data_IF_321042275807
#
_entry.id   IF_321042275807
#
_cell.length_a   1.000
_cell.length_b   1.000
_cell.length_c   1.000
_cell.angle_alpha   90.00
_cell.angle_beta   90.00
_cell.angle_gamma   90.00
#
_symmetry.space_group_name_H-M   'P 1'
#
loop_
_entity.id
_entity.type
_entity.pdbx_description
1 polymer ?
#
# COMPACT_ATOMS: atom_id res chain seq x y z
N UNK A 1 22.10 -16.48 -1.90
CA UNK A 1 20.43 -16.95 -2.61
C UNK A 1 20.75 -15.49 -3.58
N UNK A 2 20.27 -15.34 -4.36
CA UNK A 2 20.11 -14.81 -5.57
C UNK A 2 18.70 -13.69 -5.77
N UNK A 3 19.23 -12.07 -5.46
CA UNK A 3 18.60 -11.17 -5.24
C UNK A 3 18.58 -10.47 -6.40
N UNK A 4 17.51 -9.77 -6.93
CA UNK A 4 17.18 -9.27 -7.91
C UNK A 4 16.30 -7.62 -7.34
N UNK A 5 16.93 -6.81 -7.22
CA UNK A 5 16.90 -5.29 -6.77
C UNK A 5 16.44 -4.55 -8.02
N UNK A 6 15.06 -4.02 -8.42
CA UNK A 6 15.03 -3.05 -9.17
C UNK A 6 14.35 -1.89 -8.83
N UNK A 7 14.90 -0.78 -8.54
CA UNK A 7 14.49 0.65 -8.28
C UNK A 7 14.12 1.42 -9.50
N UNK A 8 13.08 1.35 -10.15
CA UNK A 8 12.56 1.93 -11.09
C UNK A 8 12.51 3.55 -10.32
N UNK A 9 13.19 4.34 -10.76
CA UNK A 9 13.24 6.08 -10.39
C UNK A 9 12.95 6.67 -11.06
N UNK A 10 12.25 7.11 -11.94
CA UNK A 10 12.53 8.49 -12.61
C UNK A 10 13.12 9.59 -12.10
N UNK A 11 13.88 10.12 -12.37
CA UNK A 11 14.45 11.19 -11.94
C UNK A 11 14.07 12.16 -13.23
N UNK A 12 13.13 12.46 -13.09
CA UNK A 12 12.73 13.47 -13.36
C UNK A 12 13.78 14.17 -15.31
N UNK A 13 12.81 14.11 -16.18
CA UNK A 13 12.85 14.35 -17.62
C UNK A 13 12.65 15.82 -17.19
N UNK A 14 14.25 16.76 -16.68
CA UNK A 14 13.88 17.95 -17.36
C UNK A 14 13.12 18.30 -18.06
N UNK A 15 12.03 18.28 -18.64
CA UNK A 15 11.38 19.13 -19.32
C UNK A 15 11.94 20.11 -19.90
N UNK A 16 12.25 20.29 -21.03
CA UNK A 16 12.99 21.74 -21.56
C UNK A 16 11.39 22.32 -21.93
N UNK A 17 11.81 23.52 -20.78
CA UNK A 17 10.43 24.02 -21.36
C UNK A 17 10.25 24.95 -22.33
N UNK A 18 9.44 24.06 -23.32
CA UNK A 18 8.66 24.62 -24.91
C UNK A 18 9.54 24.35 -26.20
N UNK A 19 8.50 23.67 -26.21
CA UNK A 19 8.11 22.84 -27.64
C UNK A 19 7.26 21.71 -27.84
N UNK A 20 6.10 21.88 -28.72
CA UNK A 20 5.39 20.62 -29.30
C UNK A 20 5.81 19.68 -29.60
N UNK A 21 7.33 19.06 -29.63
CA UNK A 21 7.95 18.01 -30.12
C UNK A 21 8.36 17.25 -28.24
N UNK A 22 7.49 17.48 -27.08
CA UNK A 22 8.03 16.55 -26.14
C UNK A 22 7.45 15.70 -25.72
N UNK A 23 6.11 15.85 -26.23
CA UNK A 23 4.80 14.19 -25.91
C UNK A 23 5.63 12.77 -26.78
N UNK A 24 6.20 13.45 -27.97
CA UNK A 24 6.31 12.01 -28.92
C UNK A 24 7.52 11.32 -28.40
N UNK A 25 9.03 12.25 -27.86
CA UNK A 25 10.33 11.79 -27.03
C UNK A 25 9.66 11.07 -25.72
N UNK A 26 8.84 11.21 -24.96
CA UNK A 26 8.00 10.69 -23.89
C UNK A 26 7.31 9.53 -24.02
N UNK A 27 6.83 9.44 -25.20
CA UNK A 27 6.28 8.06 -25.75
C UNK A 27 6.92 7.40 -25.94
N UNK A 28 8.12 7.68 -26.90
CA UNK A 28 9.29 6.97 -27.39
C UNK A 28 9.90 6.51 -26.15
N UNK A 29 10.44 7.02 -25.06
CA UNK A 29 11.07 6.69 -23.79
C UNK A 29 10.08 5.48 -23.26
N UNK A 30 9.01 6.05 -22.58
CA UNK A 30 7.97 4.71 -22.27
C UNK A 30 7.86 3.85 -22.66
N UNK A 31 7.87 3.39 -23.72
CA UNK A 31 7.84 1.95 -24.71
C UNK A 31 9.31 1.76 -24.43
N UNK A 32 10.31 2.33 -25.11
CA UNK A 32 11.45 1.48 -24.91
C UNK A 32 12.05 0.79 -23.58
N UNK A 33 11.66 1.93 -22.24
CA UNK A 33 11.63 1.21 -20.94
C UNK A 33 10.69 -0.02 -20.40
N UNK A 34 9.62 0.50 -21.30
CA UNK A 34 8.46 -0.99 -21.38
C UNK A 34 8.86 -2.42 -21.69
N UNK A 35 9.71 -1.90 -23.28
CA UNK A 35 10.28 -2.88 -23.55
C UNK A 35 11.67 -3.80 -23.12
N UNK A 36 12.52 -3.04 -22.19
CA UNK A 36 13.25 -3.41 -21.77
C UNK A 36 13.11 -4.39 -19.73
N UNK A 37 12.05 -3.68 -19.80
CA UNK A 37 11.54 -4.58 -18.46
C UNK A 37 10.67 -5.78 -19.15
N UNK A 38 9.77 -6.04 -20.01
CA UNK A 38 9.52 -7.39 -20.73
C UNK A 38 10.91 -8.18 -21.01
N UNK A 39 12.15 -7.75 -21.67
CA UNK A 39 13.31 -8.31 -22.37
C UNK A 39 13.83 -8.50 -20.43
N UNK A 40 14.29 -8.32 -19.19
CA UNK A 40 14.75 -8.36 -17.93
C UNK A 40 13.42 -9.81 -17.63
N UNK A 41 12.24 -9.53 -17.62
CA UNK A 41 11.25 -10.53 -17.25
C UNK A 41 11.39 -12.01 -17.36
N UNK A 42 11.56 -11.82 -19.24
CA UNK A 42 12.27 -13.30 -20.09
C UNK A 42 13.51 -13.81 -19.50
N UNK A 43 14.48 -12.89 -19.16
CA UNK A 43 15.75 -13.39 -18.62
C UNK A 43 15.43 -13.42 -17.39
N UNK A 44 14.99 -13.70 -16.46
CA UNK A 44 14.45 -13.73 -14.97
C UNK A 44 14.02 -14.87 -14.56
N UNK A 45 12.91 -15.33 -15.41
CA UNK A 45 12.20 -16.30 -16.15
C UNK A 45 13.52 -17.60 -16.18
N UNK A 46 14.57 -17.56 -16.40
CA UNK A 46 15.52 -18.72 -17.00
C UNK A 46 16.33 -18.83 -15.80
N UNK A 47 16.08 -18.13 -14.92
CA UNK A 47 17.06 -17.96 -13.45
C UNK A 47 16.68 -18.57 -12.74
N UNK A 48 16.79 -19.82 -12.62
CA UNK A 48 16.45 -21.17 -11.27
C UNK A 48 16.36 -20.43 -9.97
N UNK A 49 17.56 -19.96 -9.97
CA UNK A 49 17.79 -19.60 -8.32
C UNK A 49 17.83 -18.30 -7.47
N UNK A 50 17.09 -17.63 -8.63
CA UNK A 50 16.15 -16.32 -8.21
C UNK A 50 15.08 -16.66 -7.22
N UNK A 51 15.42 -16.29 -6.21
CA UNK A 51 14.66 -16.20 -5.06
C UNK A 51 13.57 -14.89 -4.23
N UNK A 52 14.40 -14.20 -4.76
CA UNK A 52 14.02 -12.27 -3.91
C UNK A 52 14.16 -11.45 -5.42
N UNK A 53 12.79 -10.67 -5.00
CA UNK A 53 12.73 -9.90 -6.42
C UNK A 53 11.95 -8.65 -5.22
N UNK A 54 12.71 -7.48 -5.49
CA UNK A 54 12.35 -6.24 -5.02
C UNK A 54 12.23 -5.22 -6.70
N UNK A 55 11.07 -4.95 -5.86
CA UNK A 55 10.29 -3.83 -7.36
C UNK A 55 9.85 -2.51 -6.22
N UNK A 56 10.58 -1.33 -6.79
CA UNK A 56 10.27 -0.47 -5.70
C UNK A 56 10.17 0.80 -7.02
N UNK A 57 9.29 1.74 -7.06
CA UNK A 57 8.96 2.39 -8.16
C UNK A 57 8.75 3.78 -7.48
N UNK A 58 9.57 4.92 -7.55
CA UNK A 58 9.61 6.43 -7.17
C UNK A 58 9.33 7.03 -8.29
N UNK A 59 7.95 7.80 -8.61
CA UNK A 59 8.03 9.13 -9.55
C UNK A 59 8.51 10.20 -8.70
N UNK A 60 9.61 10.80 -9.44
CA UNK A 60 9.86 11.71 -9.09
C UNK A 60 9.26 13.13 -9.02
N UNK A 61 8.76 13.87 -8.02
CA UNK A 61 7.68 15.13 -8.57
C UNK A 61 6.22 15.47 -7.80
N UNK A 62 5.84 16.31 -7.00
CA UNK A 62 4.65 17.02 -6.69
C UNK A 62 3.46 16.67 -7.64
N UNK A 63 3.65 16.38 -8.97
CA UNK A 63 2.51 16.70 -9.83
C UNK A 63 1.90 15.27 -10.76
N UNK A 64 2.74 14.49 -10.81
CA UNK A 64 3.40 13.70 -12.16
C UNK A 64 3.00 12.14 -11.28
N UNK A 65 1.48 11.94 -11.29
CA UNK A 65 0.56 10.56 -11.66
C UNK A 65 0.92 10.24 -12.90
N UNK A 66 1.91 10.47 -13.54
CA UNK A 66 1.88 9.92 -15.12
C UNK A 66 2.49 8.43 -14.83
N UNK A 67 1.27 7.31 -15.77
CA UNK A 67 1.18 6.17 -16.38
C UNK A 67 1.90 5.44 -17.13
N UNK A 68 3.70 5.83 -16.96
CA UNK A 68 4.73 5.73 -17.90
C UNK A 68 4.68 4.08 -17.67
N UNK A 69 4.70 3.52 -16.83
CA UNK A 69 4.70 1.82 -16.36
C UNK A 69 3.38 1.48 -16.92
N UNK A 70 3.81 -0.10 -18.19
CA UNK A 70 2.68 -0.86 -18.45
C UNK A 70 2.59 -1.36 -17.28
N UNK A 71 1.50 -1.87 -16.92
CA UNK A 71 0.87 -3.20 -16.15
C UNK A 71 1.25 -4.18 -16.39
N UNK A 72 1.83 -4.83 -17.76
CA UNK A 72 1.78 -5.86 -18.57
C UNK A 72 3.32 -6.42 -18.13
N UNK A 73 4.71 -5.83 -18.97
CA UNK A 73 5.94 -5.97 -17.94
C UNK A 73 5.97 -5.98 -17.29
N UNK A 74 5.55 -5.22 -15.72
CA UNK A 74 5.44 -5.28 -14.52
C UNK A 74 4.94 -6.99 -14.05
N UNK A 75 3.65 -6.65 -14.57
CA UNK A 75 3.14 -8.26 -14.20
C UNK A 75 4.31 -9.69 -14.91
N UNK A 76 4.93 -9.65 -15.54
CA UNK A 76 5.29 -10.61 -16.11
C UNK A 76 6.79 -10.35 -15.00
N UNK A 77 7.52 -9.85 -15.04
CA UNK A 77 8.39 -9.83 -13.44
C UNK A 77 7.64 -10.55 -11.96
N UNK A 78 6.78 -10.54 -11.89
CA UNK A 78 5.96 -11.02 -10.66
C UNK A 78 6.03 -12.42 -10.92
N UNK A 79 5.51 -12.71 -12.52
CA UNK A 79 6.09 -14.20 -13.02
C UNK A 79 6.80 -15.18 -13.45
N UNK A 80 7.86 -14.63 -12.31
CA UNK A 80 9.19 -15.45 -12.64
C UNK A 80 8.75 -16.50 -11.38
N UNK A 81 9.24 -17.21 -11.79
CA UNK A 81 8.61 -18.63 -10.80
C UNK A 81 9.85 -18.79 -9.51
N UNK A 82 9.19 -19.56 -8.97
CA UNK A 82 10.11 -20.07 -6.79
C UNK A 82 10.76 -18.89 -6.34
N UNK A 83 9.60 -17.81 -6.28
CA UNK A 83 10.41 -16.45 -5.51
C UNK A 83 9.28 -16.67 -3.99
N UNK A 84 10.72 -16.48 -3.02
CA UNK A 84 9.87 -16.73 -1.56
C UNK A 84 10.16 -15.46 -0.87
N UNK A 85 10.64 -14.40 -1.51
CA UNK A 85 10.46 -13.15 -1.31
C UNK A 85 10.53 -12.62 -1.93
N UNK A 86 9.19 -11.25 -1.61
CA UNK A 86 8.52 -10.46 -2.88
C UNK A 86 8.65 -8.75 -1.62
N UNK A 87 9.15 -8.18 -2.42
CA UNK A 87 8.46 -6.47 -2.16
C UNK A 87 8.47 -5.86 -3.14
N UNK A 88 7.15 -5.23 -3.51
CA UNK A 88 6.91 -4.62 -4.04
C UNK A 88 5.89 -2.81 -3.97
N UNK A 89 6.42 -1.85 -4.29
CA UNK A 89 6.68 -1.04 -3.44
C UNK A 89 6.15 -0.02 -4.84
N UNK A 90 4.88 0.39 -5.37
CA UNK A 90 4.50 1.11 -6.28
C UNK A 90 3.53 2.27 -6.02
N UNK A 91 3.81 2.84 -4.76
CA UNK A 91 2.51 3.84 -3.67
C UNK A 91 2.39 5.36 -4.79
N UNK A 92 3.59 5.51 -5.42
CA UNK A 92 3.30 6.68 -6.28
C UNK A 92 3.00 6.53 -8.15
N UNK A 93 3.05 5.20 -8.45
CA UNK A 93 2.85 5.28 -10.02
C UNK A 93 1.54 4.46 -10.03
N UNK A 94 1.08 5.44 -10.94
CA UNK A 94 -0.12 4.78 -11.93
C UNK A 94 0.71 3.78 -13.20
N UNK A 95 -0.48 3.04 -13.18
CA UNK A 95 0.06 1.67 -13.96
C UNK A 95 -0.81 2.12 -15.39
N UNK A 96 -0.02 2.35 -16.84
CA UNK A 96 -1.17 2.25 -17.65
C UNK A 96 -1.43 0.69 -17.91
N UNK A 97 -2.71 0.53 -17.92
CA UNK A 97 -3.84 -0.60 -18.62
C UNK A 97 -3.88 -0.61 -20.09
N UNK A 98 -3.97 -1.23 -21.04
CA UNK A 98 -4.45 -1.54 -22.10
C UNK A 98 -5.56 -2.07 -21.56
N UNK A 99 -7.09 -1.52 -21.91
CA UNK A 99 -8.28 -1.88 -21.70
C UNK A 99 -8.25 -3.46 -21.86
N UNK A 100 -7.96 -4.40 -22.75
CA UNK A 100 -7.58 -5.74 -23.19
C UNK A 100 -6.35 -6.38 -22.08
N UNK A 101 -5.73 -5.64 -21.04
CA UNK A 101 -4.53 -6.40 -20.45
C UNK A 101 -4.82 -7.39 -19.21
N UNK A 102 -6.30 -6.90 -18.77
CA UNK A 102 -6.46 -8.06 -18.23
C UNK A 102 -5.89 -8.49 -16.61
N UNK A 103 -4.93 -7.29 -16.22
CA UNK A 103 -3.38 -7.80 -15.39
C UNK A 103 -4.25 -7.65 -14.38
N UNK A 104 -4.09 -7.85 -13.35
CA UNK A 104 -4.64 -7.84 -11.44
C UNK A 104 -3.21 -7.43 -10.94
N UNK A 105 -2.58 -6.81 -10.50
CA UNK A 105 -1.76 -7.58 -9.36
C UNK A 105 -1.66 -7.75 -8.21
N UNK A 106 -3.22 -7.60 -7.43
CA UNK A 106 -3.22 -7.94 -6.40
C UNK A 106 -4.05 -9.54 -6.98
N UNK A 107 -3.94 -10.24 -7.82
CA UNK A 107 -4.28 -11.61 -8.29
C UNK A 107 -2.75 -12.03 -8.36
N UNK A 108 -1.99 -11.65 -9.40
CA UNK A 108 -0.43 -12.49 -9.55
C UNK A 108 0.11 -12.11 -8.36
N UNK A 109 0.04 -11.81 -6.84
CA UNK A 109 0.38 -11.56 -6.21
C UNK A 109 -0.06 -12.53 -5.40
N UNK A 110 -1.45 -12.84 -5.01
CA UNK A 110 -2.19 -14.16 -4.35
C UNK A 110 -1.66 -15.29 -4.90
N UNK A 111 -1.61 -15.50 -6.22
CA UNK A 111 -0.72 -16.90 -6.39
C UNK A 111 0.42 -16.86 -6.28
N UNK A 112 1.23 -15.89 -6.26
CA UNK A 112 2.67 -16.57 -5.14
C UNK A 112 2.76 -16.43 -3.58
N UNK A 113 1.57 -16.28 -2.99
CA UNK A 113 1.54 -16.64 -1.52
C UNK A 113 2.04 -17.75 -1.43
N UNK A 114 1.49 -19.84 -1.65
CA UNK A 114 2.06 -20.95 -1.86
C UNK A 114 3.58 -20.65 -1.71
N UNK A 115 4.20 -19.77 -2.34
CA UNK A 115 5.81 -19.85 -2.47
C UNK A 115 6.86 -19.32 -1.57
N UNK A 116 5.95 -18.12 -1.14
CA UNK A 116 6.62 -17.17 -0.49
C UNK A 116 6.91 -17.19 0.82
N UNK A 117 7.48 -16.97 1.19
CA UNK A 117 7.82 -16.52 2.79
C UNK A 117 7.78 -15.28 3.39
N UNK A 118 8.45 -14.35 2.59
CA UNK A 118 8.02 -12.57 2.89
C UNK A 118 7.42 -11.91 2.04
N UNK A 119 6.46 -11.00 1.75
CA UNK A 119 6.25 -10.22 1.21
C UNK A 119 5.72 -9.04 1.91
N UNK A 120 5.79 -8.14 1.51
CA UNK A 120 5.95 -6.65 1.64
C UNK A 120 5.13 -6.17 0.26
N UNK A 121 4.04 -5.32 0.79
CA UNK A 121 3.49 -5.06 -0.30
C UNK A 121 2.88 -3.58 -0.47
N UNK A 122 2.90 -2.36 -1.14
CA UNK A 122 2.31 -0.93 -0.91
C UNK A 122 1.89 -0.83 -2.71
N UNK A 123 0.31 -0.41 -2.84
CA UNK A 123 0.29 0.25 -4.57
C UNK A 123 -0.84 0.77 -4.21
N UNK A 124 -1.12 1.31 -4.71
CA UNK A 124 -2.53 2.61 -4.56
C UNK A 124 -3.82 1.72 -4.42
N UNK A 125 -3.42 0.76 -5.29
CA UNK A 125 -5.08 0.21 -5.29
C UNK A 125 -4.60 -1.30 -5.18
N UNK A 126 -6.10 -1.72 -4.06
CA UNK A 126 -5.22 -3.33 -3.44
C UNK A 126 -6.64 -3.85 -3.56
N UNK A 127 -6.48 -5.14 -3.70
CA UNK A 127 -8.37 -5.81 -3.42
C UNK A 127 -8.05 -6.69 -2.37
N UNK A 128 -9.75 -6.27 -1.87
CA UNK A 128 -9.52 -7.20 -0.47
C UNK A 128 -9.14 -8.21 -0.53
N UNK A 129 -9.56 -9.41 -1.52
CA UNK A 129 -8.81 -10.91 -1.88
C UNK A 129 -7.69 -11.00 -1.74
N UNK A 130 -6.58 -9.94 -2.05
CA UNK A 130 -5.25 -9.82 -1.95
C UNK A 130 -4.75 -10.90 -1.18
N UNK A 131 -4.92 -11.09 -0.04
CA UNK A 131 -4.23 -12.27 1.72
C UNK A 131 -5.34 -13.36 1.38
N UNK A 132 -6.33 -13.45 0.33
CA UNK A 132 -6.94 -14.69 0.53
C UNK A 132 -6.36 -16.03 0.72
N UNK A 133 -6.74 -17.15 1.30
CA UNK A 133 -5.35 -18.05 1.29
C UNK A 133 -5.90 -19.15 0.01
N UNK A 134 -5.05 -19.34 -0.95
CA UNK A 134 -5.44 -20.27 -1.70
C UNK A 134 -6.11 -21.33 -1.33
N UNK A 135 -7.12 -22.01 -2.12
CA UNK A 135 -7.91 -23.12 -1.96
C UNK A 135 -6.33 -24.69 -1.08
N UNK A 136 -6.95 -24.92 -0.26
CA UNK A 136 -6.86 -26.27 0.34
C UNK A 136 -6.31 -26.59 1.27
N UNK A 137 -5.88 -27.46 2.12
CA UNK A 137 -5.64 -27.52 3.48
C UNK A 137 -4.05 -27.11 4.16
N UNK A 138 -3.02 -27.66 3.23
CA UNK A 138 -1.91 -27.36 3.30
C UNK A 138 -0.99 -26.03 3.74
N UNK A 139 -0.57 -26.07 5.00
CA UNK A 139 0.04 -24.64 5.87
C UNK A 139 0.84 -24.03 4.74
N UNK A 140 0.85 -22.68 4.72
CA UNK A 140 1.50 -22.06 3.83
C UNK A 140 3.15 -21.58 4.63
N UNK A 141 4.04 -21.72 3.74
CA UNK A 141 5.18 -21.27 4.02
C UNK A 141 5.43 -20.21 4.44
N UNK A 142 4.80 -19.05 4.44
CA UNK A 142 5.01 -17.78 4.36
C UNK A 142 5.37 -17.59 6.09
N UNK A 143 5.71 -16.56 6.27
CA UNK A 143 6.21 -16.51 7.68
C UNK A 143 6.45 -14.81 8.04
N UNK A 144 6.32 -13.83 7.10
CA UNK A 144 6.27 -12.56 7.00
C UNK A 144 5.20 -12.04 6.06
N UNK A 145 4.17 -11.00 6.65
CA UNK A 145 3.22 -10.59 5.15
C UNK A 145 3.34 -8.83 5.94
N UNK A 146 3.21 -8.03 5.40
CA UNK A 146 3.47 -6.63 5.67
C UNK A 146 3.00 -5.77 4.16
N UNK A 147 1.52 -5.75 4.05
CA UNK A 147 0.99 -5.24 3.64
C UNK A 147 0.38 -3.23 3.82
N UNK A 148 1.14 -2.59 3.07
CA UNK A 148 1.15 -0.99 3.99
C UNK A 148 0.26 -0.15 2.90
N UNK A 149 -0.79 0.13 3.91
CA UNK A 149 -2.45 1.10 2.62
C UNK A 149 -1.96 2.44 3.05
N UNK A 150 -0.51 3.20 3.39
CA UNK A 150 -0.34 4.30 3.89
C UNK A 150 0.37 4.85 2.28
N UNK A 151 -0.20 5.89 2.30
CA UNK A 151 0.60 6.60 0.46
C UNK A 151 0.95 7.97 0.97
N UNK A 152 1.09 8.18 2.38
CA UNK A 152 1.23 9.88 2.96
C UNK A 152 2.74 9.84 3.25
N UNK A 153 3.67 8.95 2.97
CA UNK A 153 5.33 9.00 2.93
C UNK A 153 5.88 9.51 1.85
N UNK A 154 5.29 9.78 1.07
CA UNK A 154 5.85 10.66 -0.25
C UNK A 154 6.88 11.16 -0.47
N UNK A 155 6.37 12.48 0.20
CA UNK A 155 6.91 13.95 0.44
C UNK A 155 6.53 14.06 1.70
N UNK A 156 7.08 14.92 2.41
CA UNK A 156 6.88 16.05 3.63
C UNK A 156 6.46 17.09 3.13
N UNK A 157 6.37 17.60 1.94
CA UNK A 157 4.97 18.28 1.53
C UNK A 157 3.85 18.05 0.73
N UNK A 158 3.78 16.56 1.25
CA UNK A 158 1.98 16.00 0.85
C UNK A 158 1.28 16.64 2.14
N UNK A 159 0.66 17.39 2.09
CA UNK A 159 -0.21 17.57 3.37
C UNK A 159 -2.11 16.28 3.77
N UNK A 160 -1.86 15.87 1.87
CA UNK A 160 -3.08 15.08 1.74
C UNK A 160 -3.23 13.89 2.33
N UNK A 161 -3.71 13.37 3.28
CA UNK A 161 -4.14 11.72 3.56
C UNK A 161 -4.34 11.03 2.36
N UNK A 162 -3.61 10.51 1.86
CA UNK A 162 -3.74 9.10 1.11
C UNK A 162 -3.79 7.70 1.38
N UNK A 163 -4.72 7.14 1.74
CA UNK A 163 -4.79 5.43 1.62
C UNK A 163 -4.95 4.91 0.52
N UNK A 164 -4.28 3.44 0.14
CA UNK A 164 -4.80 2.67 -1.00
C UNK A 164 -6.37 2.71 -1.11
N UNK A 165 -6.50 2.59 -2.42
CA UNK A 165 -8.35 2.31 -2.49
C UNK A 165 -8.21 0.57 -2.61
N UNK A 166 -9.83 0.61 -2.67
CA UNK A 166 -10.16 -1.07 -3.19
C UNK A 166 -9.94 -0.85 -4.61
N UNK A 167 -9.56 -2.05 -5.06
CA UNK A 167 -9.69 -2.16 -6.82
C UNK A 167 -10.96 -2.19 -7.25
N UNK A 168 -11.30 -1.74 -8.33
CA UNK A 168 -12.68 -1.68 -9.08
C UNK A 168 -13.78 -0.97 -8.44
N UNK A 169 -13.38 -0.41 -7.41
CA UNK A 169 -14.11 0.58 -6.76
C UNK A 169 -14.51 1.77 -7.21
N UNK A 170 -15.41 2.32 -7.99
CA UNK A 170 -15.82 3.86 -8.59
C UNK A 170 -16.58 4.93 -7.53
N UNK A 171 -17.20 4.04 -6.51
CA UNK A 171 -17.97 4.45 -5.62
C UNK A 171 -17.61 4.82 -4.36
N UNK A 172 -16.20 4.37 -3.90
CA UNK A 172 -15.33 4.72 -2.95
C UNK A 172 -16.17 4.39 -1.71
N UNK A 173 -15.68 3.00 -1.80
CA UNK A 173 -15.87 2.08 -0.53
C UNK A 173 -15.55 2.79 0.48
N UNK A 174 -16.04 3.04 1.66
CA UNK A 174 -15.49 3.75 3.27
C UNK A 174 -14.23 3.14 3.11
N UNK A 175 -12.57 4.08 3.48
CA UNK A 175 -11.49 3.35 3.96
C UNK A 175 -11.69 2.30 4.95
N UNK A 176 -12.41 2.84 5.86
CA UNK A 176 -12.78 1.96 7.06
C UNK A 176 -13.18 -0.05 6.80
N UNK A 177 -13.85 0.57 5.56
CA UNK A 177 -14.70 -0.98 5.79
C UNK A 177 -13.83 -2.15 4.98
N UNK A 178 -12.80 -1.34 4.18
CA UNK A 178 -11.64 -1.85 3.07
C UNK A 178 -10.85 -2.06 4.18
N UNK A 179 -10.26 -1.11 5.28
CA UNK A 179 -9.40 -1.49 5.61
C UNK A 179 -9.88 -3.25 7.06
N UNK A 180 -10.96 -3.14 7.42
CA UNK A 180 -11.09 -4.35 8.27
C UNK A 180 -11.44 -4.98 7.44
N UNK A 181 -12.26 -4.96 6.17
CA UNK A 181 -12.10 -6.80 5.57
C UNK A 181 -10.51 -7.46 5.86
N UNK A 182 -9.60 -6.16 4.66
CA UNK A 182 -8.22 -6.44 4.41
C UNK A 182 -7.72 -7.00 6.21
N UNK A 183 -7.56 -6.69 7.14
CA UNK A 183 -7.15 -6.82 7.86
C UNK A 183 -8.18 -8.39 8.66
N UNK A 184 -9.59 -8.68 8.31
CA UNK A 184 -9.88 -9.85 8.79
C UNK A 184 -9.47 -11.03 8.05
N UNK A 185 -9.06 -10.40 6.42
CA UNK A 185 -8.30 -11.59 5.33
C UNK A 185 -6.34 -11.97 6.20
N UNK A 186 -5.64 -10.76 6.48
CA UNK A 186 -4.73 -10.96 7.02
C UNK A 186 -4.64 -12.07 8.50
N UNK A 187 -5.96 -11.72 9.10
CA UNK A 187 -6.70 -12.40 10.31
C UNK A 187 -6.20 -14.03 10.07
N UNK A 188 -7.38 -14.35 8.72
CA UNK A 188 -7.34 -15.59 8.45
C UNK A 188 -6.33 -16.13 7.88
N UNK A 189 -5.40 -15.16 6.97
CA UNK A 189 -4.08 -16.07 6.39
C UNK A 189 -3.23 -16.43 7.48
N UNK A 190 -2.98 -16.05 8.62
CA UNK A 190 -2.05 -15.66 9.38
C UNK A 190 -2.01 -17.19 10.22
N UNK A 191 -3.86 -17.56 10.40
CA UNK A 191 -3.97 -18.93 11.03
C UNK A 191 -3.81 -19.92 9.89
N UNK A 192 -3.22 -19.72 8.79
CA UNK A 192 -2.61 -20.98 7.75
C UNK A 192 -1.61 -21.22 7.85
N UNK A 193 -0.62 -20.14 8.44
CA UNK A 193 0.77 -19.97 8.55
C UNK A 193 0.96 -20.87 8.98
N UNK A 194 2.54 -21.91 8.52
CA UNK A 194 2.77 -22.68 9.58
C UNK A 194 3.75 -22.13 10.85
N UNK A 195 4.69 -21.16 10.39
CA UNK A 195 5.56 -20.41 11.52
C UNK A 195 5.48 -19.01 10.91
N UNK A 196 3.92 -18.50 11.64
CA UNK A 196 3.92 -16.62 11.37
C UNK A 196 4.60 -16.33 12.02
N UNK A 197 5.76 -15.46 11.87
CA UNK A 197 6.65 -14.20 12.71
C UNK A 197 5.99 -13.24 12.31
N UNK A 198 5.24 -13.00 11.60
CA UNK A 198 4.95 -11.25 11.37
C UNK A 198 3.93 -11.14 10.26
N UNK A 199 2.58 -10.58 10.30
CA UNK A 199 1.51 -10.41 9.51
C UNK A 199 0.85 -8.82 10.04
N UNK A 200 1.14 -7.95 8.85
CA UNK A 200 0.38 -6.68 9.29
C UNK A 200 0.09 -6.03 8.19
N UNK A 201 -1.07 -4.79 9.13
CA UNK A 201 -1.19 -3.86 7.71
C UNK A 201 -1.00 -3.07 8.61
N UNK A 202 -0.45 -1.82 7.47
CA UNK A 202 -0.34 -0.57 7.89
C UNK A 202 -0.95 0.70 7.46
N UNK A 203 -1.34 1.38 8.45
CA UNK A 203 -1.88 2.45 8.13
C UNK A 203 -1.53 3.58 8.50
N UNK A 204 -2.59 4.77 8.41
CA UNK A 204 -2.01 6.26 9.22
C UNK A 204 -3.41 6.80 9.33
N UNK A 205 -3.10 7.59 10.61
CA UNK A 205 -4.79 8.08 10.74
C UNK A 205 -4.27 9.84 10.55
N UNK A 206 -5.67 10.47 10.76
CA UNK A 206 -5.64 11.80 9.77
C UNK A 206 -6.66 12.33 11.98
N UNK A 207 -6.19 13.19 12.16
CA UNK A 207 -4.85 14.69 11.59
C UNK A 207 -3.29 14.25 11.93
N UNK A 208 -3.63 13.77 13.18
CA UNK A 208 -1.71 12.82 13.30
C UNK A 208 -1.04 13.24 12.42
N UNK A 209 -1.57 12.25 11.81
CA UNK A 209 -0.60 11.27 10.41
C UNK A 209 0.89 10.31 11.05
N UNK A 210 0.01 9.67 12.24
CA UNK A 210 0.31 8.81 13.00
C UNK A 210 0.21 7.64 12.23
N UNK A 211 1.30 6.55 12.41
CA UNK A 211 1.91 5.54 12.17
C UNK A 211 0.98 4.56 12.29
N UNK A 212 0.34 3.45 12.23
CA UNK A 212 -0.31 2.20 12.93
C UNK A 212 0.03 1.24 12.18
N UNK A 213 0.64 -0.07 12.78
CA UNK A 213 0.60 -1.17 12.59
C UNK A 213 -0.59 -2.23 13.22
N UNK A 214 -1.95 -2.69 12.71
CA UNK A 214 -2.31 -4.07 12.86
C UNK A 214 -1.88 -5.09 12.79
N UNK A 215 -1.17 -5.78 14.10
CA UNK A 215 -1.22 -7.15 13.97
C UNK A 215 -1.66 -8.20 13.98
N UNK A 216 -1.94 -9.12 12.93
CA UNK A 216 -3.22 -9.89 12.87
C UNK A 216 -2.57 -11.20 13.04
N UNK A 217 -1.35 -11.71 14.05
CA UNK A 217 -0.93 -12.67 15.09
C UNK A 217 -1.55 -12.45 16.44
N UNK A 218 -1.95 -11.41 16.88
CA UNK A 218 -2.43 -10.89 18.33
C UNK A 218 -3.28 -10.39 18.01
N UNK A 219 -4.09 -9.59 16.90
CA UNK A 219 -5.29 -8.92 16.95
C UNK A 219 -5.02 -7.25 17.76
N UNK A 220 -4.05 -7.08 17.94
CA UNK A 220 -3.66 -5.67 18.73
C UNK A 220 -3.17 -4.62 17.50
N UNK A 221 -3.14 -2.99 17.74
CA UNK A 221 -2.33 -2.22 17.10
C UNK A 221 -1.24 -1.86 17.75
N UNK A 222 -0.63 -1.45 16.85
CA UNK A 222 0.92 -0.66 17.44
C UNK A 222 1.29 0.31 16.97
N UNK A 223 1.67 1.60 17.77
CA UNK A 223 2.30 2.81 17.04
C UNK A 223 3.52 2.84 16.56
N UNK A 224 3.59 3.04 15.41
CA UNK A 224 4.97 2.83 14.60
C UNK A 224 5.23 4.45 14.67
N UNK A 225 7.03 4.69 14.98
CA UNK A 225 7.54 5.66 14.55
C UNK A 225 7.33 6.62 13.40
N UNK A 226 7.51 7.69 13.33
CA UNK A 226 7.80 8.22 11.90
C UNK A 226 9.20 7.99 11.07
N UNK A 227 8.43 7.50 9.67
CA UNK A 227 9.89 7.11 9.02
C UNK A 227 10.26 6.26 9.25
N UNK A 228 9.79 5.15 10.00
CA UNK A 228 10.63 3.78 10.51
C UNK A 228 10.16 3.09 9.13
N UNK A 229 10.93 1.84 8.91
CA UNK A 229 10.82 0.49 8.15
C UNK A 229 9.38 -0.36 8.92
N UNK A 230 8.81 -1.20 7.54
CA UNK A 230 7.57 -1.67 7.82
C UNK A 230 7.74 -2.66 8.60
N UNK A 231 8.39 -2.82 8.97
CA UNK A 231 8.95 -4.52 9.76
C UNK A 231 9.72 -4.07 11.19
N UNK A 232 9.52 -2.17 11.83
CA UNK A 232 9.89 -2.39 13.01
C UNK A 232 9.53 -2.45 14.55
N UNK A 233 9.78 -2.86 15.43
CA UNK A 233 8.93 -3.09 16.36
C UNK A 233 8.55 -1.79 16.78
N UNK A 234 7.18 -1.72 16.70
CA UNK A 234 6.41 -0.12 17.98
C UNK A 234 5.70 -0.33 18.76
N UNK A 235 5.22 0.97 19.40
CA UNK A 235 4.57 0.36 20.76
C UNK A 235 3.48 -0.02 20.93
N UNK A 236 2.99 -0.77 21.64
CA UNK A 236 1.28 -1.13 21.56
C UNK A 236 1.14 0.40 22.41
N UNK A 237 -0.59 -0.02 21.46
CA UNK A 237 -1.82 0.66 21.94
C UNK A 237 -2.17 0.09 23.37
N UNK A 238 -1.90 1.07 24.37
CA UNK A 238 -2.62 0.75 25.48
C UNK A 238 -3.99 1.01 24.76
N UNK A 239 -4.29 -0.26 25.61
CA UNK A 239 -6.25 0.07 25.96
C UNK A 239 -6.26 0.79 27.19
N UNK A 240 -6.32 1.72 26.52
CA UNK A 240 -7.14 3.42 27.70
C UNK A 240 -8.31 2.61 28.16
N UNK A 241 -8.24 1.91 29.58
CA UNK A 241 -9.31 1.75 30.24
C UNK A 241 -10.08 3.20 30.09
N UNK A 242 -11.29 2.95 29.63
CA UNK A 242 -12.28 3.73 29.79
C UNK A 242 -12.40 4.26 31.53
N UNK A 243 -11.62 4.92 32.00
CA UNK A 243 -11.78 5.44 33.09
C UNK A 243 -12.89 6.67 33.39
N UNK A 244 -14.15 5.75 33.60
CA UNK A 244 -15.12 6.60 33.75
C UNK A 244 -15.08 7.28 35.18
N UNK A 245 -14.43 8.77 34.98
CA UNK A 245 -14.64 9.41 35.69
C UNK A 245 -15.95 10.35 35.26
N UNK A 246 -16.84 10.34 36.14
CA UNK A 246 -18.13 10.65 36.44
C UNK A 246 -17.76 11.92 37.30
N UNK A 247 -17.47 12.63 36.05
CA UNK A 247 -17.35 14.36 36.52
C UNK A 247 -18.51 15.04 36.90
N UNK A 248 -19.08 14.79 37.39
CA UNK A 248 -20.33 15.94 37.91
C UNK A 248 -20.88 17.32 38.24
N UNK A 249 -20.60 17.47 36.73
CA UNK A 249 -20.99 19.01 36.37
C UNK A 249 -22.25 19.78 36.91
N UNK A 250 -22.44 19.43 38.22
CA UNK A 250 -23.20 20.79 38.84
C UNK A 250 -23.03 21.72 38.67
N UNK A 251 -24.20 23.18 38.18
CA UNK A 251 -24.20 24.14 38.77
C UNK A 251 -22.80 25.05 37.87
N UNK A 252 -22.68 25.47 37.01
CA UNK A 252 -22.65 26.65 36.40
C UNK A 252 -23.27 27.64 34.98
N UNK A 253 -24.53 27.20 35.15
CA UNK A 253 -25.53 28.37 34.46
C UNK A 253 -26.41 28.89 35.35
N UNK A 254 -26.06 29.86 36.02
CA UNK A 254 -26.59 30.96 36.70
C UNK A 254 -27.46 31.95 35.26
N UNK A 255 -28.59 32.36 35.88
CA UNK A 255 -29.54 33.32 34.68
C UNK A 255 -29.19 34.15 34.42
N UNK A 256 -28.98 34.34 33.35
CA UNK A 256 -28.95 35.42 32.19
C UNK A 256 -30.04 36.19 32.15
N UNK A 257 -30.60 37.70 32.40
CA UNK A 257 -32.09 37.86 31.91
C UNK A 257 -32.23 38.11 30.42
N UNK A 258 -33.73 38.22 30.23
CA UNK A 258 -33.84 38.18 28.21
C UNK A 258 -33.69 39.36 28.20
N UNK A 259 -33.42 39.97 26.92
CA UNK A 259 -33.14 40.92 26.44
C UNK A 259 -34.02 40.91 25.25
N UNK A 260 -34.49 42.40 25.26
CA UNK A 260 -36.08 43.04 25.04
C UNK A 260 -35.64 43.07 23.57
N UNK A 261 -36.53 43.09 22.40
CA UNK A 261 -36.65 43.53 20.82
C UNK A 261 -36.42 44.80 20.76
N UNK A 262 -35.52 45.33 19.84
CA UNK A 262 -35.67 46.83 19.80
C UNK A 262 -36.28 46.77 18.28
N UNK A 263 -37.73 47.49 17.58
CA UNK A 263 -38.46 47.51 16.59
C UNK A 263 -37.58 49.03 16.31
N UNK A 264 -37.20 48.64 14.64
CA UNK A 264 -37.05 50.08 13.98
C UNK A 264 -37.81 50.17 13.35
N UNK A 265 -38.29 51.29 13.11
CA UNK A 265 -39.19 52.02 12.19
C UNK A 265 -38.69 52.24 10.76
#
# INVERSE_FOLDING_TARGET
>A
MATVKLRLKNYAFRLPTGGDSDDDDYDAWAASFNSALTKLAATLRRCSRMRSLDVEVRVGGLLDHQAYLMAEPVADLLSVGRLTSLTFDSATCLFSRTPESGVHFCRSINALLPSLRRLRFRMESVCKSLLEPPPGDAPLALEEVIVNLSLSQLNHAITSVRHSRCCGDVAGTAFVQFKNALEAQATALAARLRQPRMVRIITHEFPSLDFYAFDALTGKRILLEDNIEWDAEGEAEDDAEADATEDDESDLFADEPPVTPFIVL
#
